data_IF_605288916268
#
_entry.id   IF_605288916268
#
_cell.length_a   1.000
_cell.length_b   1.000
_cell.length_c   1.000
_cell.angle_alpha   90.00
_cell.angle_beta   90.00
_cell.angle_gamma   90.00
#
_symmetry.space_group_name_H-M   'P 1'
#
loop_
_entity.id
_entity.type
_entity.pdbx_description
1 polymer ?
#
# COMPACT_ATOMS: atom_id res chain seq x y z
N UNK A 1 -61.09 12.21 0.35
CA UNK A 1 -59.65 11.61 0.49
C UNK A 1 -58.79 12.32 0.99
N UNK A 2 -57.90 12.81 1.58
CA UNK A 2 -57.28 13.78 1.77
C UNK A 2 -56.37 13.19 1.55
N UNK A 3 -55.06 13.82 1.55
CA UNK A 3 -53.45 13.54 0.74
C UNK A 3 -53.32 14.27 2.19
N UNK A 4 -52.41 13.68 3.37
CA UNK A 4 -51.35 14.19 4.04
C UNK A 4 -50.06 14.09 3.12
N UNK A 5 -49.79 15.06 2.82
CA UNK A 5 -47.97 15.06 2.42
C UNK A 5 -47.11 15.34 3.67
N UNK A 6 -46.72 14.88 4.23
CA UNK A 6 -45.71 14.55 4.82
C UNK A 6 -44.76 15.77 5.53
N UNK A 7 -44.78 16.34 6.19
CA UNK A 7 -44.27 18.33 6.69
C UNK A 7 -42.86 17.87 6.34
N UNK A 8 -42.43 19.02 5.69
CA UNK A 8 -40.91 19.22 5.97
C UNK A 8 -40.08 18.67 7.15
N UNK A 9 -38.79 18.50 7.13
CA UNK A 9 -37.93 18.18 8.14
C UNK A 9 -36.98 19.66 8.03
N UNK A 10 -37.34 20.46 8.73
CA UNK A 10 -36.26 21.87 8.81
C UNK A 10 -35.30 21.33 9.12
N UNK A 11 -34.14 21.23 8.80
CA UNK A 11 -32.56 20.65 9.15
C UNK A 11 -32.10 21.45 9.39
N UNK A 12 -31.77 21.49 11.25
CA UNK A 12 -31.74 22.58 12.31
C UNK A 12 -30.16 22.62 11.80
N UNK A 13 -29.91 23.93 12.27
CA UNK A 13 -28.83 24.88 12.33
C UNK A 13 -27.25 24.59 12.55
N UNK A 14 -26.38 23.53 11.31
CA UNK A 14 -25.25 23.46 11.43
C UNK A 14 -24.22 22.64 12.38
N UNK A 15 -24.65 21.54 12.94
CA UNK A 15 -23.63 20.79 13.69
C UNK A 15 -22.54 20.46 12.19
N UNK A 16 -21.52 20.16 12.71
CA UNK A 16 -20.35 20.24 11.82
C UNK A 16 -20.15 18.80 12.29
N UNK A 17 -20.30 17.88 11.08
CA UNK A 17 -19.96 16.60 11.64
C UNK A 17 -18.60 16.11 11.58
N UNK A 18 -18.10 15.56 12.65
CA UNK A 18 -17.07 14.60 13.03
C UNK A 18 -16.86 13.68 12.43
N UNK A 19 -15.59 13.38 11.99
CA UNK A 19 -15.73 12.28 11.13
C UNK A 19 -15.19 11.32 12.87
N UNK A 20 -16.00 9.79 12.73
CA UNK A 20 -15.29 8.93 13.68
C UNK A 20 -13.90 8.40 13.24
N UNK A 21 -13.39 8.38 12.19
CA UNK A 21 -12.31 7.57 12.02
C UNK A 21 -10.93 8.64 12.78
N UNK A 22 -11.12 9.90 11.94
CA UNK A 22 -9.92 10.37 12.32
C UNK A 22 -10.09 12.00 13.15
N UNK A 23 -11.79 12.33 13.92
CA UNK A 23 -12.15 13.37 14.30
C UNK A 23 -12.04 14.39 13.49
N UNK A 24 -11.45 14.80 12.40
CA UNK A 24 -11.77 15.88 11.26
C UNK A 24 -12.94 16.18 11.53
N UNK A 25 -13.35 17.34 11.38
CA UNK A 25 -14.51 18.44 11.18
C UNK A 25 -14.93 18.20 9.39
N UNK A 26 -16.08 17.89 9.20
CA UNK A 26 -16.35 18.11 7.71
C UNK A 26 -17.39 18.88 7.41
N UNK A 27 -17.60 19.02 5.84
CA UNK A 27 -18.94 19.87 5.71
C UNK A 27 -20.27 19.01 5.96
N UNK A 28 -21.44 19.61 6.13
CA UNK A 28 -22.29 18.14 6.56
C UNK A 28 -23.10 18.10 5.41
N UNK A 29 -22.80 18.48 4.24
CA UNK A 29 -22.72 17.91 2.29
C UNK A 29 -21.91 16.65 2.25
N UNK A 30 -20.84 16.78 2.84
CA UNK A 30 -19.61 15.78 2.63
C UNK A 30 -19.81 14.32 3.18
N UNK A 31 -20.20 13.78 1.74
CA UNK A 31 -19.96 12.29 1.95
C UNK A 31 -18.94 11.17 2.72
N UNK A 32 -17.92 11.91 2.31
CA UNK A 32 -16.77 11.60 2.85
C UNK A 32 -15.82 12.35 3.61
N UNK A 33 -15.04 12.01 4.26
CA UNK A 33 -13.77 12.50 5.29
C UNK A 33 -12.85 13.47 4.41
N UNK A 34 -13.03 14.43 4.22
CA UNK A 34 -11.75 15.31 3.26
C UNK A 34 -10.26 14.90 4.14
N UNK A 35 -10.09 14.59 5.09
CA UNK A 35 -8.64 13.85 5.48
C UNK A 35 -8.57 12.91 5.24
N UNK A 36 -9.46 11.71 5.91
CA UNK A 36 -8.83 9.99 6.23
C UNK A 36 -10.24 9.28 4.84
N UNK A 37 -10.94 10.08 4.11
CA UNK A 37 -11.76 9.44 3.22
C UNK A 37 -12.67 8.35 3.38
N UNK A 38 -13.11 8.08 5.07
CA UNK A 38 -13.91 7.05 5.69
C UNK A 38 -14.98 8.05 5.33
N UNK A 39 -16.15 7.01 5.02
CA UNK A 39 -17.57 7.64 4.72
C UNK A 39 -18.82 8.15 6.26
N UNK A 40 -19.26 9.14 6.02
CA UNK A 40 -19.48 9.95 7.17
C UNK A 40 -21.24 9.43 6.82
N UNK A 41 -21.88 9.28 5.82
CA UNK A 41 -22.98 9.14 5.70
C UNK A 41 -23.07 7.48 5.43
N UNK A 42 -24.95 7.27 6.48
CA UNK A 42 -25.23 5.79 5.90
C UNK A 42 -25.41 5.45 4.44
N UNK A 43 -25.55 6.55 3.73
CA UNK A 43 -26.18 6.54 1.98
C UNK A 43 -24.64 6.08 1.45
N UNK A 44 -23.65 6.60 1.99
CA UNK A 44 -22.69 6.24 1.37
C UNK A 44 -21.89 4.86 1.30
N UNK A 45 -22.55 3.97 2.54
CA UNK A 45 -22.26 2.30 2.86
C UNK A 45 -22.86 1.87 2.11
N UNK A 46 -23.93 2.08 1.52
CA UNK A 46 -25.17 1.19 0.83
C UNK A 46 -24.64 1.01 -1.39
N UNK A 47 -23.85 2.02 -1.40
CA UNK A 47 -23.61 2.06 -2.79
C UNK A 47 -22.46 1.17 -3.05
N UNK A 48 -22.40 0.03 -3.47
CA UNK A 48 -21.24 -0.39 -4.05
C UNK A 48 -20.41 -0.10 -4.59
N UNK A 49 -20.36 0.49 -5.56
CA UNK A 49 -19.04 1.51 -5.79
C UNK A 49 -18.22 2.23 -5.03
N UNK A 50 -18.70 3.00 -3.58
CA UNK A 50 -18.24 3.49 -2.99
C UNK A 50 -17.55 3.07 -1.85
N UNK A 51 -18.29 1.44 -1.71
CA UNK A 51 -17.40 0.64 -0.82
C UNK A 51 -16.07 0.18 -1.25
N UNK A 52 -16.17 0.09 -2.51
CA UNK A 52 -14.73 -0.32 -3.39
C UNK A 52 -13.73 0.64 -3.46
N UNK A 53 -14.39 1.69 -3.45
CA UNK A 53 -13.79 2.93 -3.27
C UNK A 53 -12.72 3.27 -2.27
N UNK A 54 -13.59 3.44 -0.93
CA UNK A 54 -13.39 3.49 0.35
C UNK A 54 -12.24 1.72 0.67
N UNK A 55 -12.39 0.94 0.28
CA UNK A 55 -11.46 0.09 0.78
C UNK A 55 -9.89 0.42 0.18
N UNK A 56 -10.06 1.14 -1.64
CA UNK A 56 -8.77 1.24 -2.04
C UNK A 56 -8.06 2.67 -1.11
N UNK A 57 -7.89 3.12 -0.09
CA UNK A 57 -7.84 3.75 1.00
C UNK A 57 -7.00 2.99 1.33
N UNK A 58 -7.36 2.10 1.88
CA UNK A 58 -6.33 1.69 3.34
C UNK A 58 -5.29 0.90 2.68
N UNK A 59 -5.54 0.90 1.20
CA UNK A 59 -4.46 0.20 0.33
C UNK A 59 -3.78 1.21 0.28
N UNK A 60 -4.08 2.33 -0.43
CA UNK A 60 -3.20 3.76 -0.89
C UNK A 60 -2.47 3.98 0.38
N UNK A 61 -3.05 4.22 2.00
CA UNK A 61 -2.59 4.63 3.08
C UNK A 61 -1.45 3.30 3.81
N UNK A 62 -1.59 2.30 3.55
CA UNK A 62 -0.80 1.23 3.41
C UNK A 62 0.47 1.48 2.65
N UNK A 63 0.80 1.75 1.38
CA UNK A 63 1.33 2.36 0.33
C UNK A 63 2.37 3.36 0.53
N UNK A 64 1.52 4.38 0.92
CA UNK A 64 2.18 5.92 1.78
C UNK A 64 2.23 5.67 2.74
N UNK A 65 1.32 5.20 3.86
CA UNK A 65 2.02 5.40 5.47
C UNK A 65 3.34 4.99 5.42
N UNK A 66 4.10 5.38 6.91
CA UNK A 66 5.40 5.18 7.65
C UNK A 66 5.41 3.46 7.41
N UNK A 67 6.01 2.84 7.03
CA UNK A 67 6.70 1.55 6.54
C UNK A 67 7.73 1.38 8.36
N UNK A 68 6.87 0.35 8.83
CA UNK A 68 7.31 0.60 9.97
C UNK A 68 8.83 -0.37 10.05
N UNK A 69 9.62 -0.31 10.86
CA UNK A 69 10.98 -1.17 10.92
C UNK A 69 10.80 -2.40 11.15
N UNK A 70 9.88 -2.93 11.23
CA UNK A 70 9.45 -4.50 11.39
C UNK A 70 9.06 -4.46 10.37
N UNK A 71 8.26 -3.88 9.45
CA UNK A 71 8.25 -4.31 7.83
C UNK A 71 9.77 -4.51 7.20
N UNK A 72 10.47 -3.63 7.46
CA UNK A 72 11.72 -3.55 7.16
C UNK A 72 12.71 -4.21 7.17
N UNK A 73 12.60 -4.76 8.15
CA UNK A 73 13.43 -6.11 8.62
C UNK A 73 12.84 -7.44 8.05
N UNK A 74 11.43 -7.84 8.28
CA UNK A 74 10.65 -8.41 7.34
C UNK A 74 11.22 -8.74 6.25
N UNK A 75 11.15 -8.00 5.46
CA UNK A 75 11.51 -8.26 3.93
C UNK A 75 12.90 -8.39 4.03
N UNK A 76 14.06 -7.67 4.63
CA UNK A 76 15.21 -8.22 4.30
C UNK A 76 15.34 -9.48 4.56
N UNK A 77 14.67 -9.64 5.73
CA UNK A 77 15.07 -11.50 6.31
C UNK A 77 14.63 -12.23 5.32
N UNK A 78 13.59 -12.50 4.85
CA UNK A 78 12.84 -13.26 3.61
C UNK A 78 13.57 -12.75 2.18
N UNK A 79 13.83 -12.41 1.66
CA UNK A 79 14.39 -11.64 0.51
C UNK A 79 15.93 -11.81 0.26
N UNK A 80 16.77 -11.63 1.87
CA UNK A 80 18.17 -11.66 1.39
C UNK A 80 18.78 -13.29 1.22
N UNK A 81 18.16 -13.78 2.56
CA UNK A 81 18.79 -15.59 2.21
C UNK A 81 18.58 -15.88 1.02
N UNK A 82 16.70 -15.96 0.48
CA UNK A 82 16.68 -16.15 -0.59
C UNK A 82 17.49 -15.56 -2.02
N UNK A 83 17.82 -14.19 -2.17
CA UNK A 83 18.84 -13.96 -2.78
C UNK A 83 20.56 -14.46 -2.62
N UNK A 84 21.12 -14.89 -1.74
CA UNK A 84 22.56 -15.06 -1.41
C UNK A 84 22.17 -16.91 -1.95
N UNK A 85 21.65 -17.61 -1.65
CA UNK A 85 20.94 -18.93 -2.06
C UNK A 85 21.21 -19.16 -3.66
N UNK A 86 20.26 -17.93 -4.53
CA UNK A 86 19.98 -17.90 -5.70
C UNK A 86 21.66 -17.89 -6.12
N UNK A 87 22.11 -16.43 -5.47
CA UNK A 87 23.75 -16.21 -6.55
C UNK A 87 24.85 -17.53 -6.16
N UNK A 88 24.62 -18.32 -4.96
CA UNK A 88 25.24 -19.41 -4.96
C UNK A 88 25.03 -20.59 -5.79
N UNK A 89 23.76 -20.80 -6.01
CA UNK A 89 23.31 -21.85 -7.00
C UNK A 89 23.90 -21.05 -8.31
N UNK A 90 23.97 -20.41 -8.96
CA UNK A 90 23.98 -19.79 -9.91
C UNK A 90 25.96 -19.91 -10.00
N UNK A 91 26.65 -19.15 -8.87
CA UNK A 91 27.52 -19.71 -8.93
C UNK A 91 28.50 -20.82 -9.20
N UNK A 92 28.02 -21.63 -8.29
CA UNK A 92 27.71 -22.88 -8.22
C UNK A 92 27.72 -24.04 -9.09
N UNK A 93 26.74 -23.38 -10.57
CA UNK A 93 26.61 -24.28 -11.61
C UNK A 93 27.57 -23.82 -12.59
N UNK A 94 27.89 -22.65 -12.81
CA UNK A 94 28.94 -21.82 -13.57
C UNK A 94 30.51 -22.60 -13.48
N UNK A 95 30.48 -22.75 -11.79
CA UNK A 95 32.25 -23.47 -11.33
C UNK A 95 31.98 -24.98 -11.72
N UNK A 96 30.72 -25.76 -11.77
CA UNK A 96 31.03 -26.73 -12.15
C UNK A 96 30.59 -27.24 -13.64
N UNK A 97 30.30 -26.36 -14.66
CA UNK A 97 30.46 -26.25 -16.09
C UNK A 97 28.87 -26.83 -16.24
N UNK A 98 28.08 -27.33 -15.15
CA UNK A 98 26.63 -27.70 -15.71
C UNK A 98 26.02 -26.74 -16.57
N UNK A 99 26.10 -25.72 -16.21
CA UNK A 99 25.79 -24.51 -17.37
C UNK A 99 25.99 -24.81 -19.10
N UNK A 100 26.92 -25.44 -19.26
CA UNK A 100 27.24 -25.68 -20.74
C UNK A 100 26.50 -26.79 -21.06
N UNK A 101 26.58 -27.59 -20.20
CA UNK A 101 25.69 -28.95 -20.75
C UNK A 101 24.65 -28.95 -20.57
N UNK A 102 23.59 -28.18 -20.01
CA UNK A 102 22.42 -27.61 -20.08
C UNK A 102 21.49 -27.24 -21.43
N UNK A 103 22.86 -26.59 -22.31
CA UNK A 103 22.18 -25.93 -23.66
C UNK A 103 21.64 -24.39 -23.56
N UNK A 104 20.72 -24.18 -24.40
CA UNK A 104 19.88 -22.79 -24.06
C UNK A 104 18.68 -23.16 -23.31
N UNK A 105 18.41 -24.20 -22.66
CA UNK A 105 17.34 -24.01 -21.90
C UNK A 105 17.78 -23.93 -20.16
N UNK A 106 19.37 -24.23 -19.75
CA UNK A 106 20.39 -24.01 -18.86
C UNK A 106 20.51 -22.30 -19.35
N UNK A 107 20.65 -21.74 -20.40
CA UNK A 107 20.99 -19.87 -20.45
C UNK A 107 19.81 -19.61 -20.48
N UNK A 108 18.38 -19.86 -20.79
CA UNK A 108 16.88 -19.44 -20.83
C UNK A 108 17.23 -19.12 -18.88
N UNK A 109 17.11 -20.04 -18.65
CA UNK A 109 16.96 -20.73 -17.15
C UNK A 109 17.95 -19.53 -16.07
N UNK A 110 19.06 -19.72 -16.55
CA UNK A 110 19.72 -18.68 -15.70
C UNK A 110 19.51 -17.02 -16.17
N UNK A 111 18.86 -16.43 -17.29
CA UNK A 111 18.54 -15.47 -17.41
C UNK A 111 17.22 -14.87 -16.59
N UNK A 112 16.23 -15.98 -16.38
CA UNK A 112 15.23 -15.73 -16.08
C UNK A 112 15.40 -15.46 -14.10
N UNK A 113 16.40 -16.47 -13.46
CA UNK A 113 16.76 -15.84 -12.12
C UNK A 113 17.60 -14.66 -12.03
N UNK A 114 18.63 -14.28 -12.85
CA UNK A 114 19.11 -13.09 -12.92
C UNK A 114 18.07 -11.92 -12.81
N UNK A 115 17.14 -12.18 -13.91
CA UNK A 115 15.73 -11.24 -13.95
C UNK A 115 15.12 -10.88 -12.55
N UNK A 116 14.77 -11.81 -11.96
CA UNK A 116 14.05 -12.23 -10.74
C UNK A 116 14.94 -11.23 -9.65
N UNK A 117 15.85 -11.77 -9.62
CA UNK A 117 17.11 -11.31 -8.25
C UNK A 117 17.18 -10.12 -8.78
N UNK A 118 17.15 -8.96 -9.91
CA UNK A 118 17.59 -7.77 -10.20
C UNK A 118 16.20 -6.99 -9.73
N UNK A 119 15.24 -7.61 -10.56
CA UNK A 119 14.09 -6.93 -10.09
C UNK A 119 13.46 -6.93 -8.66
N UNK A 120 14.13 -8.13 -7.60
CA UNK A 120 13.85 -8.27 -6.13
C UNK A 120 14.91 -7.07 -5.66
N UNK A 121 16.56 -7.08 -5.71
CA UNK A 121 17.14 -6.31 -5.85
C UNK A 121 16.52 -4.39 -5.88
N UNK A 122 16.00 -4.41 -7.21
CA UNK A 122 15.13 -2.55 -7.13
C UNK A 122 14.12 -2.73 -6.12
N UNK A 123 13.37 -3.69 -5.97
CA UNK A 123 12.13 -3.26 -4.95
C UNK A 123 13.06 -3.39 -3.61
N UNK A 124 13.69 -3.57 -3.39
CA UNK A 124 14.71 -3.56 -1.95
C UNK A 124 15.43 -1.99 -1.83
N UNK A 125 15.90 -2.14 -3.13
CA UNK A 125 16.02 -0.56 -2.89
C UNK A 125 15.19 0.25 -2.75
N UNK A 126 14.17 0.39 -3.49
CA UNK A 126 13.59 1.46 -3.85
C UNK A 126 12.96 1.71 -2.53
N UNK A 127 12.43 0.34 -1.70
CA UNK A 127 11.61 0.29 -0.52
C UNK A 127 12.73 1.12 0.86
N UNK A 128 13.97 0.49 0.31
CA UNK A 128 15.24 1.70 1.23
C UNK A 128 15.56 2.71 0.88
N UNK A 129 15.17 3.07 0.18
CA UNK A 129 15.30 4.38 -0.62
C UNK A 129 13.91 5.34 0.18
N UNK A 130 12.52 4.86 -0.14
CA UNK A 130 11.59 5.30 0.39
C UNK A 130 11.76 5.31 2.10
N UNK A 131 11.89 4.78 3.03
CA UNK A 131 12.76 4.61 4.13
C UNK A 131 13.43 5.59 4.52
N UNK A 132 14.69 6.14 3.96
CA UNK A 132 15.10 6.95 4.49
C UNK A 132 14.57 8.24 4.21
N UNK A 133 14.00 8.44 3.04
CA UNK A 133 12.97 9.51 3.07
C UNK A 133 12.18 9.96 3.90
N UNK A 134 11.49 8.84 4.32
CA UNK A 134 10.44 9.18 5.28
C UNK A 134 10.66 9.89 6.57
N UNK A 135 12.28 9.13 7.08
CA UNK A 135 12.74 9.75 8.19
C UNK A 135 13.30 10.77 8.24
N UNK A 136 13.66 11.40 7.40
CA UNK A 136 14.53 13.15 7.35
C UNK A 136 13.08 13.92 7.59
N UNK A 137 11.80 13.46 6.83
CA UNK A 137 10.40 14.37 6.77
C UNK A 137 10.06 14.67 8.21
N UNK A 138 10.47 13.29 9.24
CA UNK A 138 10.32 13.34 10.69
C UNK A 138 11.35 14.69 11.58
N UNK A 139 12.15 14.32 11.19
CA UNK A 139 13.41 15.31 12.00
C UNK A 139 13.39 17.35 11.39
N UNK A 140 12.60 17.17 9.96
CA UNK A 140 12.15 18.29 9.91
C UNK A 140 11.37 19.24 10.62
N UNK A 141 10.23 18.32 11.94
CA UNK A 141 9.09 18.80 12.25
C UNK A 141 9.86 18.95 13.57
N UNK A 142 9.88 18.32 14.20
CA UNK A 142 10.67 18.42 15.68
C UNK A 142 11.51 19.43 16.11
N UNK A 143 12.00 20.19 14.90
CA UNK A 143 13.60 21.37 14.96
C UNK A 143 12.41 22.90 14.77
#
# INVERSE_FOLDING_TARGET
MSEERPQGMEADESEVPLCPGCMTENDPAADFCVKCGQPLSAIATIDPFRRTLSQGHWFRSAASGRISPIVFWGTWLVFLPAIIGMALGVAGSVFSGDLMYAGAAGIIGAILIAGLALAGTILLWRMTRNYRAAGCAENDRDE
#
